data_IF_681599776487
#
_entry.id   IF_681599776487
#
_cell.length_a   1.000
_cell.length_b   1.000
_cell.length_c   1.000
_cell.angle_alpha   90.00
_cell.angle_beta   90.00
_cell.angle_gamma   90.00
#
_symmetry.space_group_name_H-M   'P 1'
#
loop_
_entity.id
_entity.type
_entity.pdbx_description
1 polymer ?
#
# COMPACT_ATOMS: atom_id res chain seq x y z
N UNK A 1 -7.68 -3.56 21.60
CA UNK A 1 -8.80 -2.82 20.50
C UNK A 1 -10.31 -3.68 21.37
N UNK A 2 -10.10 -5.07 21.44
CA UNK A 2 -11.06 -6.35 21.84
C UNK A 2 -12.03 -5.20 23.34
N UNK A 3 -11.33 -4.34 24.15
CA UNK A 3 -12.40 -3.89 25.80
C UNK A 3 -13.23 -2.73 25.33
N UNK A 4 -13.58 -2.43 23.96
CA UNK A 4 -14.10 -0.92 23.58
C UNK A 4 -15.63 -1.52 23.16
N UNK A 5 -16.23 -3.04 23.14
CA UNK A 5 -16.95 -3.62 23.24
C UNK A 5 -18.52 -3.09 23.77
N UNK A 6 -18.65 -2.48 24.77
CA UNK A 6 -19.91 -2.12 25.27
C UNK A 6 -20.25 -0.74 25.29
N UNK A 7 -20.70 0.16 24.35
CA UNK A 7 -21.13 1.36 24.36
C UNK A 7 -21.91 1.42 23.19
N UNK A 8 -23.23 1.24 22.72
CA UNK A 8 -24.47 1.18 21.29
C UNK A 8 -24.78 2.61 21.66
N UNK A 9 -24.51 3.24 20.87
CA UNK A 9 -25.54 4.24 19.98
C UNK A 9 -25.72 4.87 19.02
N UNK A 10 -26.84 4.40 18.52
CA UNK A 10 -27.27 4.22 16.80
C UNK A 10 -26.65 5.25 16.57
N UNK A 11 -26.18 5.28 15.47
CA UNK A 11 -25.58 6.34 14.68
C UNK A 11 -26.27 6.37 12.53
N UNK A 12 -27.20 7.03 12.48
CA UNK A 12 -28.08 6.77 11.51
C UNK A 12 -26.46 7.32 10.54
N UNK A 13 -25.82 5.96 9.56
CA UNK A 13 -24.90 6.20 8.24
C UNK A 13 -25.76 5.94 7.05
N UNK A 14 -25.78 7.30 6.83
CA UNK A 14 -26.70 7.18 5.36
C UNK A 14 -25.56 7.01 4.41
N UNK A 15 -25.27 6.08 3.81
CA UNK A 15 -24.26 5.71 2.28
C UNK A 15 -23.83 4.23 2.73
N UNK A 16 -24.03 3.62 3.76
CA UNK A 16 -23.31 2.03 3.74
C UNK A 16 -23.83 1.02 3.06
N UNK A 17 -22.30 0.86 1.66
CA UNK A 17 -22.71 -0.13 0.50
C UNK A 17 -22.94 -1.36 1.58
N UNK A 18 -22.40 -1.42 2.41
CA UNK A 18 -22.55 -2.90 3.66
C UNK A 18 -23.65 -3.54 3.58
N UNK A 19 -25.41 -3.00 2.98
CA UNK A 19 -26.46 -3.46 3.03
C UNK A 19 -26.85 -4.93 2.84
N UNK A 20 -26.28 -5.08 1.60
CA UNK A 20 -26.36 -6.84 1.37
C UNK A 20 -25.32 -7.88 2.21
N UNK A 21 -24.46 -7.02 3.00
CA UNK A 21 -23.91 -8.32 4.33
C UNK A 21 -24.86 -8.39 5.53
N UNK A 22 -24.07 -9.04 6.39
CA UNK A 22 -25.11 -9.67 7.53
C UNK A 22 -24.68 -8.56 8.62
N UNK A 23 -26.27 -8.16 9.31
CA UNK A 23 -25.52 -7.13 9.83
C UNK A 23 -24.15 -6.85 11.10
N UNK A 24 -24.03 -8.10 11.20
CA UNK A 24 -22.58 -8.20 12.20
C UNK A 24 -21.53 -7.63 11.27
N UNK A 25 -21.27 -8.05 10.17
CA UNK A 25 -19.86 -7.59 9.31
C UNK A 25 -20.41 -6.12 9.13
N UNK A 26 -21.71 -6.01 8.79
CA UNK A 26 -21.89 -4.53 8.53
C UNK A 26 -21.16 -3.41 9.47
N UNK A 27 -21.56 -3.98 10.93
CA UNK A 27 -21.10 -3.37 11.93
C UNK A 27 -19.22 -3.34 12.36
N UNK A 28 -18.87 -4.91 12.05
CA UNK A 28 -17.36 -4.85 12.40
C UNK A 28 -16.84 -3.47 11.66
N UNK A 29 -17.03 -3.84 10.03
CA UNK A 29 -16.23 -2.95 9.32
C UNK A 29 -16.50 -0.92 9.37
N UNK A 30 -18.03 -0.75 9.97
CA UNK A 30 -18.44 0.32 10.50
C UNK A 30 -17.48 0.91 11.60
N UNK A 31 -17.36 0.04 12.30
CA UNK A 31 -16.59 0.25 14.11
C UNK A 31 -15.12 0.64 13.60
N UNK A 32 -14.28 -0.22 12.39
CA UNK A 32 -13.22 0.01 12.00
C UNK A 32 -12.99 1.01 11.42
N UNK A 33 -13.73 1.48 10.53
CA UNK A 33 -13.82 2.36 9.63
C UNK A 33 -13.89 3.95 10.53
N UNK A 34 -14.86 3.98 11.19
CA UNK A 34 -14.97 5.32 12.39
C UNK A 34 -13.61 5.21 13.27
N UNK A 35 -13.13 3.88 13.82
CA UNK A 35 -12.24 4.15 14.63
C UNK A 35 -10.75 4.21 13.82
N UNK A 36 -10.63 4.29 13.06
CA UNK A 36 -9.14 4.54 12.16
C UNK A 36 -9.66 6.19 11.44
N UNK A 37 -10.64 6.39 11.09
CA UNK A 37 -10.82 7.95 10.87
C UNK A 37 -10.87 8.61 11.81
N UNK A 38 -10.46 8.49 13.06
CA UNK A 38 -10.33 9.18 14.22
C UNK A 38 -9.23 8.97 14.72
N UNK A 39 -8.26 8.18 14.55
CA UNK A 39 -6.82 8.45 14.40
C UNK A 39 -6.40 9.53 13.14
N UNK A 40 -7.00 9.15 12.31
CA UNK A 40 -6.46 9.64 11.07
C UNK A 40 -6.52 11.05 10.57
N UNK A 41 -8.02 11.46 11.28
CA UNK A 41 -8.33 12.89 11.29
C UNK A 41 -7.57 13.65 12.52
N UNK A 42 -7.05 12.84 13.55
CA UNK A 42 -6.60 13.68 14.88
C UNK A 42 -5.13 13.45 14.88
N UNK A 43 -4.51 13.03 14.46
CA UNK A 43 -3.11 12.41 14.45
C UNK A 43 -2.40 12.67 12.76
N UNK A 44 -3.04 12.27 12.03
CA UNK A 44 -2.26 12.19 10.44
C UNK A 44 -2.49 13.76 9.31
N UNK A 45 -4.13 13.71 9.46
CA UNK A 45 -3.92 15.12 9.17
C UNK A 45 -3.48 16.22 9.04
N UNK A 46 -3.27 16.66 10.57
CA UNK A 46 -2.33 17.64 10.85
C UNK A 46 -0.74 17.73 10.82
N UNK A 47 0.37 16.52 10.50
CA UNK A 47 0.78 16.25 10.81
C UNK A 47 1.34 16.21 8.83
N UNK A 48 0.30 15.96 8.06
CA UNK A 48 0.81 15.59 6.72
C UNK A 48 1.45 16.71 6.08
N UNK A 49 1.15 17.94 6.44
CA UNK A 49 1.79 18.97 5.49
C UNK A 49 3.14 19.06 6.02
N UNK A 50 3.51 18.93 6.67
CA UNK A 50 4.67 18.97 7.72
C UNK A 50 5.89 17.51 7.52
N UNK A 51 5.35 16.52 7.29
CA UNK A 51 5.68 15.20 6.72
C UNK A 51 6.71 15.64 4.94
N UNK A 52 5.52 15.90 4.22
CA UNK A 52 5.31 16.31 2.38
C UNK A 52 6.51 17.31 2.72
N UNK A 53 6.49 18.18 3.37
CA UNK A 53 7.38 19.43 3.14
C UNK A 53 8.90 19.04 3.43
N UNK A 54 9.15 18.26 4.46
CA UNK A 54 10.64 18.01 4.96
C UNK A 54 10.99 16.74 4.17
N UNK A 55 9.96 16.02 3.78
CA UNK A 55 10.34 14.90 3.12
C UNK A 55 10.94 13.48 4.63
N UNK A 56 10.01 14.12 5.77
CA UNK A 56 10.69 13.26 6.70
C UNK A 56 9.51 12.12 7.19
N UNK A 57 10.41 11.01 7.69
CA UNK A 57 9.27 9.78 7.89
C UNK A 57 8.70 9.69 9.68
N UNK A 58 7.55 10.15 9.81
CA UNK A 58 7.12 10.68 11.20
C UNK A 58 7.34 9.36 12.10
N UNK A 59 8.25 8.76 12.72
CA UNK A 59 8.79 7.83 13.42
C UNK A 59 7.41 7.77 14.69
N UNK A 60 7.54 8.94 15.57
CA UNK A 60 6.62 8.67 16.78
C UNK A 60 5.01 8.52 16.11
N UNK A 61 4.25 8.92 15.01
CA UNK A 61 3.25 8.36 14.23
C UNK A 61 3.25 6.78 13.79
N UNK A 62 4.08 6.00 13.73
CA UNK A 62 4.96 4.92 12.91
C UNK A 62 4.45 4.36 14.36
N UNK A 63 5.27 4.38 15.47
CA UNK A 63 4.91 3.91 16.80
C UNK A 63 3.47 3.88 16.89
N UNK A 64 3.05 5.02 17.78
CA UNK A 64 1.51 5.23 17.74
C UNK A 64 0.74 4.49 16.96
N UNK A 65 0.86 3.95 15.45
CA UNK A 65 0.05 2.84 14.79
C UNK A 65 0.90 1.87 14.58
N UNK A 66 2.23 1.29 15.28
CA UNK A 66 2.35 -0.20 15.94
C UNK A 66 1.32 -0.32 16.93
N UNK A 67 1.38 0.86 18.03
CA UNK A 67 0.70 0.28 18.78
C UNK A 67 -0.71 -0.17 19.12
N UNK A 68 -0.99 0.54 17.62
CA UNK A 68 -2.78 0.24 17.44
C UNK A 68 -2.98 -0.93 16.31
N UNK A 69 -1.79 -1.70 16.17
CA UNK A 69 -1.38 -2.88 15.61
C UNK A 69 -1.57 -3.00 13.88
N UNK A 70 -1.42 -1.51 13.78
CA UNK A 70 -1.37 -1.22 11.93
C UNK A 70 -0.53 -1.73 11.11
N UNK A 71 0.58 -2.58 11.55
CA UNK A 71 1.53 -3.16 11.08
C UNK A 71 1.96 -4.97 11.04
N UNK A 72 0.44 -5.08 11.40
CA UNK A 72 0.12 -6.64 11.74
C UNK A 72 -1.67 -7.33 11.42
N UNK A 73 -2.07 -5.88 10.73
CA UNK A 73 -3.52 -6.01 10.28
C UNK A 73 -4.44 -7.23 9.86
N UNK A 74 -3.88 -8.08 9.06
CA UNK A 74 -3.94 -9.42 8.59
C UNK A 74 -3.22 -10.96 9.28
N UNK A 75 -2.34 -10.40 10.08
CA UNK A 75 -1.46 -11.43 10.38
C UNK A 75 -2.05 -11.94 12.40
N UNK A 76 -2.18 -13.22 12.22
CA UNK A 76 -2.86 -14.10 13.14
C UNK A 76 -2.29 -13.39 14.63
N UNK A 77 -2.86 -13.34 15.40
CA UNK A 77 -3.00 -13.35 17.05
C UNK A 77 -1.72 -14.00 17.47
N UNK A 78 -1.81 -15.35 17.19
CA UNK A 78 -0.71 -16.18 17.29
C UNK A 78 1.07 -15.40 17.21
N UNK A 79 0.75 -14.38 16.14
CA UNK A 79 1.87 -13.62 15.51
C UNK A 79 2.15 -12.05 15.97
N UNK A 80 1.16 -12.31 16.99
CA UNK A 80 0.77 -10.59 17.78
C UNK A 80 0.41 -9.63 16.42
N UNK A 81 0.11 -10.05 15.50
CA UNK A 81 -1.35 -9.39 14.42
C UNK A 81 -2.33 -9.21 14.68
N UNK A 82 -2.96 -8.48 14.53
CA UNK A 82 -4.43 -8.16 15.15
C UNK A 82 -5.82 -9.46 14.43
N UNK A 83 -5.20 -10.12 13.32
CA UNK A 83 -6.25 -10.75 12.64
C UNK A 83 -7.38 -10.23 12.12
N UNK A 84 -7.19 -9.52 11.25
CA UNK A 84 -8.62 -9.09 10.43
C UNK A 84 -8.52 -9.54 9.37
N UNK A 85 -9.20 -9.60 8.23
CA UNK A 85 -9.97 -9.74 7.40
C UNK A 85 -9.55 -8.70 5.78
N UNK A 86 -9.16 -9.30 5.18
CA UNK A 86 -8.71 -8.47 3.81
C UNK A 86 -9.80 -7.13 3.35
N UNK A 87 -10.84 -7.44 3.89
CA UNK A 87 -11.72 -6.46 3.82
C UNK A 87 -11.81 -5.20 4.73
N UNK A 88 -10.86 -5.75 6.06
CA UNK A 88 -10.86 -4.76 6.80
C UNK A 88 -9.74 -4.27 6.96
N UNK A 89 -8.28 -5.00 6.39
CA UNK A 89 -7.03 -4.19 5.97
C UNK A 89 -7.73 -3.32 4.78
N UNK A 90 -8.71 -2.99 3.74
CA UNK A 90 -8.53 -2.30 2.66
C UNK A 90 -9.27 -0.79 3.15
N UNK A 91 -10.33 -1.17 4.01
CA UNK A 91 -10.52 -0.07 5.37
C UNK A 91 -9.63 0.70 5.79
N UNK A 92 -9.11 0.58 6.76
CA UNK A 92 -7.78 0.31 7.38
C UNK A 92 -6.31 1.34 6.11
N UNK A 93 -6.56 0.66 5.24
CA UNK A 93 -5.58 1.54 3.86
C UNK A 93 -6.26 2.62 3.79
N UNK A 94 -7.76 2.50 3.26
CA UNK A 94 -8.60 3.79 2.64
C UNK A 94 -8.13 4.73 3.92
N UNK A 95 -8.66 4.60 4.83
CA UNK A 95 -8.81 6.06 5.65
C UNK A 95 -7.18 6.26 6.25
N UNK A 96 -6.43 5.82 6.33
CA UNK A 96 -5.46 6.42 6.78
C UNK A 96 -4.58 7.12 4.98
N UNK A 97 -4.77 6.20 4.29
CA UNK A 97 -4.51 6.98 3.05
C UNK A 97 -5.20 8.48 2.99
N UNK A 98 -6.07 8.36 3.13
CA UNK A 98 -7.12 10.06 3.12
C UNK A 98 -6.91 11.19 3.86
N UNK A 99 -5.38 10.72 5.05
CA UNK A 99 -5.26 11.83 5.75
C UNK A 99 -3.90 11.73 5.14
N UNK A 100 -3.11 10.52 4.88
CA UNK A 100 -1.19 10.44 4.68
C UNK A 100 -1.64 9.85 3.45
N UNK A 101 -1.26 9.82 2.21
CA UNK A 101 -0.91 8.59 1.10
C UNK A 101 0.35 8.17 1.60
N UNK A 102 1.43 8.53 1.63
CA UNK A 102 2.51 8.42 2.21
C UNK A 102 2.64 7.16 3.53
N UNK A 103 1.76 7.82 4.42
CA UNK A 103 1.73 6.39 5.37
C UNK A 103 0.91 5.28 5.40
N UNK A 104 -0.24 5.77 4.07
CA UNK A 104 -1.05 4.25 3.95
C UNK A 104 -0.31 3.61 3.34
N UNK A 105 0.90 3.88 2.24
CA UNK A 105 1.92 3.34 1.68
C UNK A 105 2.94 2.56 2.32
N UNK A 106 3.33 3.33 3.25
CA UNK A 106 4.14 2.53 4.49
C UNK A 106 3.57 1.14 4.57
N UNK A 107 2.06 1.57 5.58
CA UNK A 107 1.56 0.39 6.43
C UNK A 107 0.68 -0.91 5.47
N UNK A 108 0.59 -0.32 3.92
CA UNK A 108 0.47 -0.92 2.50
C UNK A 108 1.45 -2.14 2.32
N UNK A 109 2.89 -1.37 1.76
CA UNK A 109 3.68 -2.47 1.89
C UNK A 109 4.16 -3.09 2.82
N UNK A 110 4.75 -2.86 3.60
CA UNK A 110 4.53 -3.71 4.95
C UNK A 110 3.40 -4.56 5.08
N UNK A 111 2.78 -4.86 5.12
CA UNK A 111 1.33 -5.77 5.61
C UNK A 111 1.29 -6.69 4.20
N UNK A 112 1.14 -5.95 2.99
CA UNK A 112 0.65 -6.80 1.96
C UNK A 112 2.04 -7.47 1.30
N UNK A 113 3.05 -7.46 0.94
CA UNK A 113 4.38 -7.63 0.47
C UNK A 113 5.39 -7.87 1.03
N UNK A 114 5.44 -7.45 2.61
CA UNK A 114 6.59 -7.45 2.98
C UNK A 114 5.90 -8.89 4.57
N UNK A 115 4.85 -8.65 5.20
CA UNK A 115 4.84 -9.19 6.51
C UNK A 115 3.96 -10.72 5.82
N UNK A 116 3.20 -10.43 5.27
CA UNK A 116 2.19 -11.24 4.54
C UNK A 116 3.11 -12.36 3.84
N UNK A 117 3.98 -12.38 3.20
CA UNK A 117 4.90 -13.33 2.19
C UNK A 117 5.69 -14.10 3.43
N UNK A 118 6.35 -13.63 4.50
CA UNK A 118 6.33 -14.37 5.82
C UNK A 118 5.81 -15.12 6.49
N UNK A 119 4.41 -14.62 6.58
CA UNK A 119 3.44 -15.84 7.41
C UNK A 119 3.30 -16.54 5.98
N UNK A 120 2.89 -16.45 4.95
CA UNK A 120 2.44 -17.55 4.44
C UNK A 120 3.78 -18.41 3.86
N UNK A 121 4.50 -18.52 3.31
CA UNK A 121 5.58 -18.70 2.62
C UNK A 121 6.79 -19.65 3.73
N UNK A 122 6.54 -18.65 4.78
CA UNK A 122 7.59 -18.94 5.77
C UNK A 122 7.43 -19.97 6.72
N UNK A 123 8.71 -20.76 7.39
CA UNK A 123 8.62 -21.72 8.59
C UNK A 123 8.54 -21.50 9.92
N UNK A 124 8.07 -22.04 10.33
CA UNK A 124 7.73 -21.55 11.89
C UNK A 124 8.84 -20.92 12.56
N UNK A 125 10.37 -21.32 12.44
CA UNK A 125 11.48 -20.07 13.21
C UNK A 125 11.20 -18.98 12.91
N UNK A 126 11.31 -18.49 11.00
CA UNK A 126 11.41 -17.71 10.30
C UNK A 126 10.01 -16.59 10.67
N UNK A 127 8.96 -17.10 11.27
CA UNK A 127 7.68 -16.63 11.71
C UNK A 127 7.83 -15.70 13.10
N UNK A 128 8.51 -16.58 13.55
CA UNK A 128 9.08 -16.35 15.35
C UNK A 128 9.93 -15.08 15.45
N UNK A 129 11.37 -15.54 14.42
CA UNK A 129 12.48 -14.27 14.19
C UNK A 129 11.77 -13.04 13.33
N UNK A 130 11.09 -12.99 12.76
CA UNK A 130 11.08 -11.82 11.48
C UNK A 130 9.51 -11.62 11.20
N UNK A 131 8.47 -12.55 11.62
CA UNK A 131 7.04 -12.15 11.55
C UNK A 131 6.46 -11.41 12.81
N UNK A 132 6.70 -11.92 14.00
CA UNK A 132 6.41 -11.14 14.84
C UNK A 132 7.10 -9.76 15.52
N UNK A 133 8.09 -9.46 15.14
CA UNK A 133 8.78 -7.67 14.95
C UNK A 133 7.76 -7.24 14.52
N UNK A 134 7.91 -7.77 12.70
CA UNK A 134 7.01 -6.83 11.91
C UNK A 134 5.68 -6.54 12.30
N UNK A 135 4.87 -7.73 12.82
CA UNK A 135 3.70 -7.64 12.91
C UNK A 135 3.63 -6.78 14.51
N UNK A 136 4.22 -6.55 15.03
CA UNK A 136 4.58 -5.46 16.10
C UNK A 136 4.52 -3.82 15.47
N UNK A 137 5.29 -3.99 14.21
CA UNK A 137 5.63 -2.60 14.12
C UNK A 137 7.29 -2.69 14.51
N UNK A 138 8.31 -3.21 15.05
CA UNK A 138 9.06 -3.08 15.84
C UNK A 138 9.97 -3.24 14.22
N UNK A 139 10.14 -3.64 13.48
CA UNK A 139 11.12 -3.67 12.42
C UNK A 139 10.45 -3.75 10.60
N UNK A 140 10.45 -2.65 10.32
CA UNK A 140 9.05 -2.54 9.10
C UNK A 140 10.06 -3.03 7.93
N UNK A 141 9.13 -3.50 7.21
CA UNK A 141 9.69 -4.27 6.41
C UNK A 141 9.75 -4.02 4.91
N UNK A 142 10.21 -4.15 4.13
CA UNK A 142 10.08 -3.81 2.47
C UNK A 142 10.49 -5.21 1.26
N UNK A 143 9.81 -4.93 0.15
CA UNK A 143 9.92 -5.70 -0.99
C UNK A 143 10.97 -5.29 -2.06
N UNK A 144 12.38 -5.70 -1.74
CA UNK A 144 13.14 -5.59 -3.19
C UNK A 144 13.50 -6.34 -3.96
N UNK A 145 12.32 -6.02 -4.83
CA UNK A 145 12.32 -6.44 -6.15
C UNK A 145 12.86 -5.69 -7.79
N UNK A 146 12.57 -4.44 -8.02
CA UNK A 146 13.14 -3.52 -8.51
C UNK A 146 14.32 -3.46 -8.61
N UNK A 147 14.92 -3.41 -9.80
CA UNK A 147 16.31 -2.95 -10.41
C UNK A 147 16.59 -2.15 -11.31
N UNK A 148 17.77 -1.03 -11.62
CA UNK A 148 17.57 0.14 -12.71
C UNK A 148 17.31 -0.70 -14.23
N UNK A 149 17.62 -1.67 -14.26
CA UNK A 149 17.19 -2.44 -16.05
C UNK A 149 15.90 -3.06 -15.76
N UNK A 150 15.22 -3.57 -14.23
CA UNK A 150 13.89 -4.32 -14.45
C UNK A 150 12.32 -3.75 -13.39
N UNK A 151 11.97 -2.98 -13.77
CA UNK A 151 10.97 -2.79 -13.55
C UNK A 151 9.93 -3.67 -13.82
N UNK A 152 8.99 -3.11 -14.96
CA UNK A 152 7.90 -4.06 -15.27
C UNK A 152 8.06 -5.61 -15.89
N UNK A 153 9.53 -5.42 -16.50
CA UNK A 153 9.85 -6.75 -16.78
C UNK A 153 10.78 -7.46 -15.35
N UNK A 154 9.76 -7.64 -14.54
CA UNK A 154 10.47 -8.34 -13.01
C UNK A 154 11.70 -9.69 -13.30
N UNK A 155 11.57 -10.17 -14.67
CA UNK A 155 12.02 -11.51 -14.61
C UNK A 155 13.94 -10.84 -15.05
N UNK A 156 13.79 -9.62 -15.16
CA UNK A 156 15.70 -9.18 -15.56
C UNK A 156 15.93 -8.50 -14.92
N UNK A 157 15.67 -8.96 -13.40
CA UNK A 157 16.74 -8.61 -12.61
C UNK A 157 17.66 -9.59 -12.45
N UNK A 158 19.24 -8.88 -12.16
CA UNK A 158 20.44 -9.42 -12.39
C UNK A 158 21.25 -9.96 -10.92
N UNK A 159 20.66 -9.14 -9.63
CA UNK A 159 20.84 -9.60 -8.16
C UNK A 159 20.97 -11.05 -8.16
N UNK A 160 22.20 -11.40 -7.93
CA UNK A 160 22.46 -12.95 -7.78
C UNK A 160 22.91 -12.79 -6.03
N UNK A 161 22.68 -14.50 -5.53
CA UNK A 161 22.70 -15.34 -4.57
C UNK A 161 23.65 -16.10 -4.78
N UNK A 162 24.60 -16.44 -4.46
CA UNK A 162 25.82 -17.46 -5.01
C UNK A 162 25.88 -18.23 -3.64
N UNK A 163 25.44 -19.83 -3.48
CA UNK A 163 25.74 -20.84 -2.77
C UNK A 163 27.25 -20.36 -2.35
N UNK A 164 27.46 -20.18 -0.70
CA UNK A 164 28.52 -20.29 -0.23
C UNK A 164 28.67 -21.36 1.32
N UNK A 165 29.07 -21.78 1.54
CA UNK A 165 29.23 -23.12 2.49
C UNK A 165 27.83 -23.41 2.80
N UNK A 166 27.44 -23.24 4.12
CA UNK A 166 25.98 -23.20 4.64
C UNK A 166 24.98 -22.04 4.41
N UNK A 167 25.16 -21.01 3.42
CA UNK A 167 24.58 -20.06 3.04
C UNK A 167 24.89 -19.28 1.82
N UNK A 168 24.73 -18.17 1.62
CA UNK A 168 24.65 -17.35 0.24
C UNK A 168 25.05 -15.95 0.48
N UNK A 169 25.98 -16.27 -0.59
CA UNK A 169 26.42 -14.62 -0.93
C UNK A 169 25.48 -13.68 -2.29
N UNK A 170 24.91 -12.49 -1.58
CA UNK A 170 24.03 -11.90 -2.51
C UNK A 170 25.54 -10.61 -3.06
N UNK A 171 24.55 -10.14 -4.12
CA UNK A 171 25.24 -8.77 -5.15
C UNK A 171 24.43 -8.64 -5.47
N UNK A 172 24.47 -7.18 -5.37
CA UNK A 172 23.15 -6.75 -6.63
C UNK A 172 23.16 -5.29 -6.43
N UNK A 173 21.73 -4.24 -6.75
CA UNK A 173 21.49 -3.04 -6.76
C UNK A 173 19.69 -3.16 -6.53
N UNK A 174 19.16 -2.78 -5.57
CA UNK A 174 17.65 -2.71 -5.49
C UNK A 174 17.21 -1.02 -5.51
N UNK A 175 15.97 -0.62 -6.21
CA UNK A 175 15.80 0.70 -6.32
C UNK A 175 14.17 0.83 -5.81
N UNK A 176 14.10 2.25 -6.07
CA UNK A 176 13.01 2.77 -5.16
C UNK A 176 11.94 1.80 -4.33
N UNK A 177 12.79 1.54 -3.77
CA UNK A 177 12.66 0.46 -2.09
C UNK A 177 11.80 1.68 -1.34
N UNK A 178 10.55 1.20 -0.98
CA UNK A 178 9.75 1.76 -0.49
C UNK A 178 9.99 1.33 1.33
N UNK A 179 9.47 2.30 2.23
CA UNK A 179 10.03 2.31 3.63
C UNK A 179 11.62 1.74 3.71
N UNK A 180 12.36 2.21 2.79
CA UNK A 180 14.12 1.20 2.41
C UNK A 180 15.21 2.38 4.09
N UNK A 181 14.77 3.47 3.43
CA UNK A 181 15.07 4.36 4.63
C UNK A 181 14.93 3.75 6.34
N UNK A 182 14.19 3.48 6.80
CA UNK A 182 13.42 3.22 7.98
C UNK A 182 12.75 1.25 8.04
N UNK A 183 13.77 0.53 6.97
CA UNK A 183 13.33 -0.65 7.16
C UNK A 183 14.10 -1.26 8.06
N UNK A 184 14.06 -2.28 9.08
CA UNK A 184 13.80 -3.09 9.92
C UNK A 184 14.67 -4.39 9.05
N UNK A 185 13.62 -4.89 8.17
CA UNK A 185 13.75 -6.15 7.40
C UNK A 185 13.37 -5.72 5.68
N UNK A 186 14.21 -7.01 5.47
CA UNK A 186 14.39 -6.91 3.46
C UNK A 186 13.84 -7.93 3.08
N UNK A 187 12.89 -7.61 1.67
CA UNK A 187 13.00 -9.17 1.13
C UNK A 187 13.50 -8.88 0.05
N UNK A 188 14.46 -9.60 -0.01
CA UNK A 188 15.42 -9.56 -1.58
C UNK A 188 14.92 -10.45 -2.58
N UNK A 189 14.91 -9.87 -3.19
CA UNK A 189 14.85 -11.66 -4.90
C UNK A 189 16.15 -11.33 -5.59
N UNK A 190 16.67 -12.72 -5.70
CA UNK A 190 17.72 -12.65 -6.02
C UNK A 190 17.74 -13.98 -7.06
N UNK A 191 19.02 -14.24 -8.16
CA UNK A 191 18.81 -15.28 -8.59
C UNK A 191 20.10 -16.38 -8.46
N UNK A 192 19.42 -17.37 -8.00
CA UNK A 192 19.89 -18.70 -7.33
C UNK A 192 20.66 -19.27 -8.14
N UNK A 193 20.14 -20.06 -9.08
CA UNK A 193 20.67 -20.57 -10.49
C UNK A 193 20.73 -19.60 -11.65
N UNK A 194 21.50 -19.01 -12.23
CA UNK A 194 21.82 -18.51 -13.69
C UNK A 194 22.50 -19.49 -14.68
N UNK A 195 21.40 -20.78 -14.96
CA UNK A 195 21.27 -21.56 -15.98
C UNK A 195 20.78 -21.46 -17.28
N UNK A 196 21.78 -21.81 -18.51
CA UNK A 196 20.88 -22.01 -19.75
C UNK A 196 20.10 -22.20 -20.03
N UNK A 197 19.03 -22.73 -18.83
CA UNK A 197 18.41 -23.62 -18.94
C UNK A 197 16.30 -22.90 -18.45
N UNK A 198 17.21 -21.02 -17.99
CA UNK A 198 16.56 -20.45 -17.29
C UNK A 198 16.90 -19.99 -16.11
N UNK A 199 16.32 -18.58 -15.81
CA UNK A 199 16.80 -18.15 -14.30
C UNK A 199 15.78 -18.72 -13.55
N UNK A 200 16.40 -19.03 -12.05
CA UNK A 200 15.92 -19.47 -10.98
C UNK A 200 15.56 -18.54 -9.93
N UNK A 201 14.73 -17.65 -9.65
CA UNK A 201 14.48 -16.78 -8.67
C UNK A 201 14.16 -16.97 -7.07
N UNK A 202 14.69 -16.63 -6.48
CA UNK A 202 14.75 -17.05 -4.91
C UNK A 202 14.49 -15.62 -3.56
N UNK A 203 13.87 -15.43 -2.66
CA UNK A 203 13.64 -14.93 -1.71
C UNK A 203 14.64 -15.08 -0.63
N UNK A 204 15.35 -13.62 -0.03
CA UNK A 204 15.80 -13.82 0.96
C UNK A 204 15.21 -12.59 2.05
N UNK A 205 14.59 -13.28 3.33
CA UNK A 205 14.80 -12.28 4.17
C UNK A 205 16.14 -11.50 5.08
N UNK A 206 16.52 -10.55 4.81
CA UNK A 206 17.61 -9.81 5.38
C UNK A 206 17.42 -8.84 6.57
N UNK A 207 18.11 -8.70 7.43
CA UNK A 207 18.01 -7.78 8.72
C UNK A 207 18.31 -6.47 7.93
N UNK A 208 18.04 -5.31 8.19
CA UNK A 208 19.26 -4.07 7.45
C UNK A 208 20.52 -3.95 7.88
N UNK A 209 20.82 -4.42 9.51
CA UNK A 209 21.50 -4.32 10.04
C UNK A 209 22.81 -4.61 9.10
N UNK A 210 22.47 -5.90 8.33
CA UNK A 210 23.45 -6.87 8.35
C UNK A 210 25.04 -6.58 7.05
N UNK A 211 26.07 -7.05 7.83
CA UNK A 211 27.09 -6.54 6.91
C UNK A 211 27.08 -6.71 5.01
N UNK A 212 27.45 -6.26 4.15
CA UNK A 212 26.90 -5.90 2.88
C UNK A 212 25.92 -5.56 2.27
N UNK A 213 24.88 -5.32 3.10
CA UNK A 213 23.66 -4.50 3.02
C UNK A 213 24.12 -2.78 3.31
N UNK A 214 23.56 -2.25 2.44
CA UNK A 214 23.96 -0.50 2.39
C UNK A 214 22.41 -0.17 2.16
N UNK A 215 22.13 1.11 2.72
CA UNK A 215 21.04 1.56 2.65
C UNK A 215 21.51 3.10 1.45
N UNK A 216 21.44 3.40 0.29
CA UNK A 216 21.37 4.50 -0.10
C UNK A 216 20.69 6.15 -0.10
N UNK A 217 21.32 7.05 -0.28
CA UNK A 217 20.19 8.34 -0.66
C UNK A 217 18.66 8.22 -0.76
N UNK A 218 18.33 9.04 0.11
CA UNK A 218 16.93 9.10 -0.60
C UNK A 218 16.24 9.80 -1.13
N UNK A 219 15.55 9.24 -2.07
CA UNK A 219 15.14 9.51 -3.15
C UNK A 219 13.89 11.02 -3.44
N UNK A 220 14.73 11.83 -3.69
CA UNK A 220 13.73 13.19 -4.09
C UNK A 220 12.30 13.10 -5.10
N UNK A 221 11.36 12.27 -4.35
CA UNK A 221 10.31 12.04 -5.19
C UNK A 221 9.26 13.25 -5.48
N UNK A 222 8.08 13.21 -6.47
CA UNK A 222 7.40 14.33 -6.56
C UNK A 222 5.82 14.31 -5.78
N UNK A 223 6.22 12.89 -5.02
CA UNK A 223 4.88 12.77 -3.92
C UNK A 223 5.37 11.84 -3.20
N UNK A 224 4.37 11.78 -1.90
CA UNK A 224 4.44 10.38 -0.97
C UNK A 224 5.60 10.81 -0.01
N UNK A 225 6.33 11.96 -0.03
CA UNK A 225 7.36 12.52 0.57
C UNK A 225 7.98 12.20 1.63
N UNK A 226 6.83 11.72 2.58
CA UNK A 226 6.62 11.00 4.35
C UNK A 226 7.24 9.62 3.88
N UNK A 227 7.49 9.03 2.95
CA UNK A 227 7.82 7.56 2.80
C UNK A 227 9.27 7.82 2.20
N UNK A 228 9.88 7.24 2.52
CA UNK A 228 11.45 7.09 3.02
C UNK A 228 12.09 6.03 1.92
N UNK A 229 11.75 6.42 0.52
CA UNK A 229 12.09 5.90 -0.75
C UNK A 229 13.73 5.79 -1.12
N UNK A 230 14.38 4.38 -1.07
CA UNK A 230 16.00 4.49 -1.47
C UNK A 230 16.24 3.59 -2.19
N UNK A 231 17.75 3.31 -2.59
CA UNK A 231 18.34 2.28 -3.03
C UNK A 231 18.73 1.18 -2.19
N UNK A 232 18.75 -0.18 -2.65
CA UNK A 232 19.39 -1.02 -1.29
C UNK A 232 20.41 -1.77 -2.30
N UNK A 233 22.03 -1.47 -1.60
CA UNK A 233 22.86 -2.44 -2.41
C UNK A 233 23.53 -3.33 -1.48
N UNK A 234 23.86 -4.23 -2.29
CA UNK A 234 24.29 -5.58 -1.79
C UNK A 234 25.66 -5.95 -1.94
N UNK A 235 26.78 -6.11 -1.43
CA UNK A 235 28.17 -6.26 -1.74
C UNK A 235 28.30 -7.19 -0.60
N UNK A 236 28.76 -8.43 -1.70
CA UNK A 236 29.19 -9.91 -0.74
C UNK A 236 28.60 -9.93 0.59
N UNK A 237 27.05 -9.57 0.37
CA UNK A 237 26.26 -9.36 1.64
C UNK A 237 26.12 -11.07 2.06
N UNK A 238 26.57 -11.48 3.11
CA UNK A 238 26.91 -12.83 3.39
C UNK A 238 24.82 -13.29 4.01
N UNK A 239 24.45 -14.40 3.82
CA UNK A 239 23.45 -14.70 4.35
C UNK A 239 22.91 -16.25 5.09
N UNK A 240 22.67 -16.23 5.87
CA UNK A 240 22.36 -17.86 6.36
C UNK A 240 21.43 -18.50 5.49
N UNK A 241 21.26 -19.92 5.15
CA UNK A 241 20.11 -20.33 4.52
C UNK A 241 19.03 -20.47 5.26
N UNK A 242 18.85 -20.44 6.63
CA UNK A 242 17.63 -20.14 7.34
C UNK A 242 16.93 -19.14 6.86
N UNK A 243 17.81 -17.70 6.31
CA UNK A 243 16.76 -16.74 5.52
C UNK A 243 16.35 -16.86 4.27
N UNK A 244 16.45 -18.21 3.25
CA UNK A 244 15.45 -17.94 2.48
C UNK A 244 14.07 -18.46 2.69
N UNK A 245 13.10 -17.42 2.30
CA UNK A 245 11.95 -17.50 2.05
C UNK A 245 11.43 -18.63 1.17
N UNK A 246 10.52 -19.83 1.82
CA UNK A 246 10.17 -20.72 1.10
C UNK A 246 11.43 -21.94 0.28
N UNK A 247 11.16 -22.24 -0.96
CA UNK A 247 12.22 -23.12 -1.63
C UNK A 247 13.28 -21.90 -2.81
N UNK A 248 14.03 -22.48 -2.73
CA UNK A 248 15.21 -22.27 -3.78
C UNK A 248 14.28 -22.37 -5.44
N UNK A 249 14.76 -21.52 -6.14
CA UNK A 249 13.34 -21.43 -7.47
C UNK A 249 12.06 -20.82 -6.76
N UNK A 250 11.67 -20.85 -6.01
CA UNK A 250 10.41 -20.12 -5.78
C UNK A 250 9.40 -18.73 -5.63
N UNK A 251 10.88 -17.62 -6.20
CA UNK A 251 10.82 -16.37 -6.15
C UNK A 251 10.40 -15.80 -6.62
N UNK A 252 9.97 -16.09 -7.87
CA UNK A 252 8.96 -15.38 -9.08
C UNK A 252 7.58 -15.83 -8.06
N UNK A 253 7.57 -16.84 -8.08
CA UNK A 253 5.57 -17.40 -7.41
C UNK A 253 5.08 -16.77 -6.18
N UNK A 254 6.48 -16.62 -5.56
CA UNK A 254 6.28 -15.82 -4.14
C UNK A 254 5.79 -14.58 -4.36
N UNK A 255 6.39 -13.65 -5.17
CA UNK A 255 6.65 -12.48 -5.70
C UNK A 255 4.89 -11.81 -6.69
N UNK A 256 4.90 -13.05 -7.61
CA UNK A 256 3.36 -13.05 -8.33
C UNK A 256 2.21 -13.32 -7.43
N UNK A 257 2.16 -14.03 -6.49
CA UNK A 257 0.91 -14.31 -5.73
C UNK A 257 1.48 -13.30 -4.73
N UNK A 258 2.20 -12.64 -4.25
CA UNK A 258 2.52 -11.69 -3.03
C UNK A 258 1.58 -10.23 -3.72
N UNK A 259 1.99 -9.80 -4.66
CA UNK A 259 1.68 -8.97 -5.64
C UNK A 259 0.32 -8.84 -5.88
N UNK A 260 -0.57 -9.82 -5.75
CA UNK A 260 -2.29 -9.93 -5.86
C UNK A 260 -2.77 -9.20 -4.77
N UNK A 261 -2.04 -9.66 -3.58
CA UNK A 261 -2.45 -8.94 -2.69
C UNK A 261 -2.27 -7.43 -2.28
N UNK A 262 -0.82 -7.13 -2.53
CA UNK A 262 -0.74 -5.80 -2.75
C UNK A 262 -1.17 -4.73 -3.81
N UNK A 263 -2.00 -5.04 -5.18
CA UNK A 263 -3.03 -4.80 -5.59
C UNK A 263 -4.18 -3.50 -5.03
N UNK A 264 -4.67 -4.75 -4.33
CA UNK A 264 -5.58 -4.24 -3.14
C UNK A 264 -4.94 -3.17 -2.14
N UNK A 265 -3.92 -3.56 -1.94
CA UNK A 265 -3.34 -2.24 -1.02
C UNK A 265 -3.45 -1.17 -2.03
N UNK A 266 -2.42 -1.24 -2.35
CA UNK A 266 -2.47 0.17 -3.45
C UNK A 266 -3.79 0.76 -4.31
N UNK A 267 -4.79 -0.26 -4.27
CA UNK A 267 -5.75 0.23 -4.88
C UNK A 267 -6.94 1.08 -3.71
N UNK A 268 -6.88 0.37 -2.77
CA UNK A 268 -7.46 1.25 -1.20
C UNK A 268 -6.57 2.68 -0.38
N UNK A 269 -5.19 2.73 -1.09
CA UNK A 269 -4.35 4.03 -0.79
C UNK A 269 -4.94 4.70 -2.10
N UNK A 270 -5.14 4.31 -3.12
CA UNK A 270 -5.61 5.42 -4.61
C UNK A 270 -6.91 5.78 -4.04
N UNK A 271 -7.82 4.93 -3.70
CA UNK A 271 -9.41 5.15 -3.29
C UNK A 271 -9.29 6.55 -1.91
N UNK A 272 -8.48 6.29 -1.50
CA UNK A 272 -8.57 7.11 0.14
C UNK A 272 -8.02 8.43 -0.38
N UNK A 273 -6.90 8.26 -1.68
CA UNK A 273 -6.72 9.60 -2.25
C UNK A 273 -7.76 10.27 -2.86
N UNK A 274 -8.23 9.59 -3.39
CA UNK A 274 -9.43 10.60 -4.22
C UNK A 274 -10.82 10.37 -3.78
N UNK A 275 -10.61 9.86 -2.07
CA UNK A 275 -11.90 10.54 -1.51
C UNK A 275 -11.59 11.58 -0.99
N UNK A 276 -10.53 11.51 -0.59
CA UNK A 276 -9.74 12.92 0.16
C UNK A 276 -10.00 14.27 -1.09
N UNK A 277 -9.80 14.01 -2.05
CA UNK A 277 -10.01 14.95 -3.35
C UNK A 277 -11.26 15.11 -3.19
N UNK A 278 -12.07 14.42 -3.00
CA UNK A 278 -13.64 14.68 -3.30
C UNK A 278 -14.05 15.28 -2.45
N UNK A 279 -13.84 15.07 -0.98
CA UNK A 279 -14.33 15.82 0.08
C UNK A 279 -13.74 17.47 0.34
N UNK A 280 -12.24 17.32 -0.11
CA UNK A 280 -12.00 18.47 -0.54
C UNK A 280 -12.71 19.24 -1.24
N UNK A 281 -12.68 19.65 -2.57
CA UNK A 281 -13.32 20.06 -3.21
C UNK A 281 -14.79 20.11 -3.09
N UNK A 282 -15.86 19.36 -3.08
CA UNK A 282 -16.79 19.25 -2.29
C UNK A 282 -17.04 20.52 -1.07
N UNK A 283 -16.16 20.90 -0.19
CA UNK A 283 -15.87 21.58 1.01
C UNK A 283 -15.70 22.93 0.21
N UNK A 284 -14.75 22.94 -0.27
CA UNK A 284 -14.18 24.44 -1.18
C UNK A 284 -15.51 25.27 -1.96
N UNK A 285 -15.93 23.84 -2.23
CA UNK A 285 -17.15 23.88 -3.73
C UNK A 285 -18.60 25.08 -2.77
N UNK A 286 -18.95 24.64 -1.79
CA UNK A 286 -19.96 24.95 -0.67
C UNK A 286 -19.16 26.73 0.11
N UNK A 287 -17.85 26.38 0.08
CA UNK A 287 -17.61 27.86 0.93
C UNK A 287 -17.56 28.84 -0.33
N UNK A 288 -16.63 28.87 -1.70
CA UNK A 288 -16.08 30.00 -2.44
C UNK A 288 -17.55 30.41 -3.02
N UNK A 289 -17.32 31.70 -2.97
CA UNK A 289 -18.64 32.91 -4.12
C UNK A 289 -17.55 33.26 -5.44
N UNK A 290 -18.01 32.76 -6.66
CA UNK A 290 -17.72 33.80 -7.64
C UNK A 290 -19.15 34.36 -8.03
N UNK A 291 -19.14 35.32 -9.75
CA UNK A 291 -19.98 35.48 -9.84
C UNK A 291 -21.87 35.60 -8.92
N UNK A 292 -21.56 36.01 -7.36
CA UNK A 292 -22.76 35.95 -6.59
C UNK A 292 -23.62 35.09 -5.98
N UNK A 293 -22.91 33.56 -6.49
CA UNK A 293 -23.26 33.03 -5.62
C UNK A 293 -22.17 31.40 -5.45
N UNK A 294 -22.31 30.92 -4.73
CA UNK A 294 -21.37 29.45 -4.58
C UNK A 294 -21.22 29.19 -5.57
N UNK A 295 -19.95 28.48 -6.14
CA UNK A 295 -19.61 27.61 -7.25
C UNK A 295 -20.07 26.56 -7.09
N UNK A 296 -20.41 25.82 -6.16
CA UNK A 296 -21.40 24.65 -6.10
C UNK A 296 -22.78 24.58 -7.05
N UNK A 297 -23.06 25.53 -6.84
CA UNK A 297 -24.09 26.03 -7.62
C UNK A 297 -24.19 26.15 -9.09
N UNK A 298 -22.91 25.94 -9.52
CA UNK A 298 -22.37 25.95 -10.95
C UNK A 298 -22.73 24.79 -11.80
N UNK A 299 -23.68 24.34 -12.72
CA UNK A 299 -23.75 22.82 -13.17
C UNK A 299 -22.50 22.07 -13.72
N UNK A 300 -21.57 23.21 -14.13
CA UNK A 300 -20.05 22.40 -14.08
C UNK A 300 -19.62 21.86 -13.29
N UNK A 301 -19.56 22.36 -11.88
CA UNK A 301 -18.88 22.58 -10.60
C UNK A 301 -19.99 20.68 -10.33
N UNK A 302 -21.12 20.51 -10.42
CA UNK A 302 -21.89 20.05 -9.96
C UNK A 302 -21.71 18.40 -10.67
N UNK A 303 -21.51 18.65 -12.17
CA UNK A 303 -20.96 17.52 -12.69
C UNK A 303 -19.86 16.70 -12.58
N UNK A 304 -19.11 17.73 -12.31
CA UNK A 304 -17.36 17.14 -11.83
C UNK A 304 -17.49 16.55 -10.61
N UNK A 305 -18.20 17.05 -9.45
CA UNK A 305 -18.56 16.27 -8.08
C UNK A 305 -19.47 14.72 -8.48
N UNK A 306 -20.32 15.18 -8.56
CA UNK A 306 -21.17 13.80 -9.30
C UNK A 306 -20.07 12.81 -10.40
N UNK A 307 -19.02 12.97 -11.38
CA UNK A 307 -18.45 12.12 -11.73
C UNK A 307 -17.41 11.59 -10.86
N UNK A 308 -16.51 12.49 -10.01
CA UNK A 308 -15.76 12.25 -8.73
C UNK A 308 -16.65 11.36 -7.97
N UNK A 309 -17.91 11.52 -7.57
CA UNK A 309 -18.23 10.56 -6.01
C UNK A 309 -18.74 9.15 -6.92
N UNK A 310 -19.21 9.04 -8.45
CA UNK A 310 -19.29 7.85 -9.09
C UNK A 310 -17.94 6.51 -9.29
N UNK A 311 -17.08 7.29 -9.37
CA UNK A 311 -15.90 6.79 -9.48
C UNK A 311 -15.21 6.04 -8.55
N UNK A 312 -15.10 7.55 -7.32
CA UNK A 312 -14.98 6.81 -6.63
C UNK A 312 -15.37 5.36 -5.67
N UNK A 313 -16.98 5.75 -5.66
CA UNK A 313 -17.64 4.63 -5.33
C UNK A 313 -17.84 3.36 -6.18
N UNK A 314 -17.43 3.38 -7.41
CA UNK A 314 -17.11 2.10 -8.07
C UNK A 314 -15.02 1.32 -8.01
N UNK A 315 -14.79 2.65 -7.74
CA UNK A 315 -13.17 1.96 -6.73
C UNK A 315 -13.31 0.84 -5.89
N UNK A 316 -14.58 1.84 -4.63
CA UNK A 316 -14.48 0.92 -3.40
C UNK A 316 -15.24 -0.49 -3.70
N UNK A 317 -16.22 -0.11 -4.43
CA UNK A 317 -16.68 -1.66 -4.80
C UNK A 317 -15.84 -2.98 -5.40
N UNK A 318 -15.10 -2.21 -6.87
CA UNK A 318 -14.17 -3.28 -7.16
C UNK A 318 -13.01 -3.55 -5.81
N UNK A 319 -12.24 -2.95 -5.07
CA UNK A 319 -11.63 -3.41 -3.88
C UNK A 319 -11.91 -3.86 -3.35
N UNK A 320 -13.47 -3.98 -2.50
CA UNK A 320 -14.30 -4.84 -2.10
C UNK A 320 -15.05 -6.11 -2.41
N UNK A 321 -15.04 -6.23 -3.53
CA UNK A 321 -15.46 -7.94 -4.79
C UNK A 321 -13.72 -8.32 -4.33
N UNK A 322 -12.36 -7.45 -4.80
CA UNK A 322 -11.15 -8.40 -4.79
C UNK A 322 -10.60 -8.87 -2.94
N UNK A 323 -10.67 -8.41 -2.04
CA UNK A 323 -10.85 -8.23 -0.54
C UNK A 323 -11.73 -9.86 -0.47
N UNK A 324 -12.78 -9.16 -0.56
CA UNK A 324 -13.96 -10.42 -0.01
C UNK A 324 -13.36 -12.10 -0.92
N UNK A 325 -12.97 -11.76 -2.39
CA UNK A 325 -12.79 -13.12 -2.77
C UNK A 325 -11.41 -13.86 -2.19
N UNK A 326 -10.25 -12.90 -1.84
CA UNK A 326 -9.04 -13.27 -0.86
C UNK A 326 -9.51 -13.95 0.39
N UNK A 327 -10.35 -13.06 1.31
CA UNK A 327 -10.82 -13.64 2.20
C UNK A 327 -11.18 -15.38 2.24
N UNK A 328 -12.45 -15.34 1.05
CA UNK A 328 -12.74 -16.79 0.98
C UNK A 328 -11.58 -17.90 0.73
N UNK A 329 -10.10 -17.28 -0.03
CA UNK A 329 -9.46 -18.13 -0.41
C UNK A 329 -9.47 -18.37 -2.15
N UNK A 330 -10.40 -17.83 -2.69
CA UNK A 330 -10.70 -17.77 -4.27
C UNK A 330 -9.43 -17.21 -4.95
N UNK A 331 -9.62 -17.56 -6.34
CA UNK A 331 -8.15 -16.61 -6.97
C UNK A 331 -9.02 -15.76 -7.70
N UNK A 332 -8.41 -14.34 -7.44
CA UNK A 332 -9.08 -12.69 -7.07
C UNK A 332 -7.38 -12.27 -8.25
N UNK A 333 -6.67 -12.82 -8.40
CA UNK A 333 -5.54 -11.60 -9.99
C UNK A 333 -6.28 -11.25 -10.90
N UNK A 334 -7.60 -11.33 -10.70
CA UNK A 334 -8.33 -10.20 -12.13
C UNK A 334 -8.81 -9.68 -11.78
N UNK A 335 -9.22 -9.43 -10.12
CA UNK A 335 -10.20 -8.44 -9.62
C UNK A 335 -9.14 -7.26 -8.71
N UNK A 336 -8.72 -8.17 -8.60
CA UNK A 336 -6.94 -7.14 -7.82
C UNK A 336 -6.73 -6.36 -8.76
N UNK A 337 -6.38 -6.63 -9.78
CA UNK A 337 -5.79 -5.97 -10.92
C UNK A 337 -7.22 -5.06 -11.54
N UNK A 338 -7.83 -5.18 -11.41
CA UNK A 338 -9.67 -4.47 -11.93
C UNK A 338 -9.37 -3.18 -11.02
N UNK A 339 -9.32 -3.30 -9.50
CA UNK A 339 -9.74 -2.68 -8.42
C UNK A 339 -8.03 -1.58 -8.29
N UNK A 340 -6.79 -2.20 -8.93
CA UNK A 340 -6.06 -1.32 -8.90
C UNK A 340 -5.91 -0.17 -9.70
N UNK A 341 -6.48 -0.69 -10.85
CA UNK A 341 -6.36 -0.19 -12.11
C UNK A 341 -7.23 1.22 -12.12
N UNK A 342 -8.39 0.70 -12.00
CA UNK A 342 -9.68 1.75 -11.87
C UNK A 342 -8.96 2.79 -10.50
N UNK A 343 -9.08 2.21 -9.51
CA UNK A 343 -8.60 2.92 -8.47
C UNK A 343 -7.67 4.20 -8.95
N UNK A 344 -6.49 3.99 -8.97
CA UNK A 344 -5.14 4.23 -9.32
C UNK A 344 -5.43 5.57 -10.58
N UNK A 345 -6.31 5.01 -11.77
CA UNK A 345 -6.64 6.36 -12.85
C UNK A 345 -7.38 6.94 -12.03
N UNK A 346 -8.68 6.79 -11.52
CA UNK A 346 -9.65 7.19 -10.56
C UNK A 346 -8.76 8.28 -9.48
N UNK A 347 -7.61 8.27 -8.73
CA UNK A 347 -7.16 8.84 -8.12
C UNK A 347 -6.50 9.66 -8.62
N UNK A 348 -5.90 9.90 -9.83
CA UNK A 348 -5.17 10.39 -10.45
C UNK A 348 -6.56 11.94 -11.43
N UNK A 349 -7.57 11.23 -11.59
CA UNK A 349 -9.08 12.15 -12.22
C UNK A 349 -9.16 12.82 -10.95
N UNK A 350 -9.70 12.19 -9.67
CA UNK A 350 -9.66 13.11 -8.81
C UNK A 350 -8.77 14.54 -8.42
N UNK A 351 -7.84 13.52 -8.70
CA UNK A 351 -6.88 15.17 -7.97
C UNK A 351 -6.99 16.37 -8.96
N UNK A 352 -6.56 16.20 -10.42
CA UNK A 352 -6.44 16.67 -11.37
C UNK A 352 -8.02 17.80 -11.39
N UNK A 353 -9.68 16.77 -11.32
CA UNK A 353 -10.56 18.12 -11.28
C UNK A 353 -10.45 19.03 -10.07
N UNK A 354 -9.97 18.16 -8.53
CA UNK A 354 -9.97 18.79 -7.55
C UNK A 354 -9.15 20.06 -7.81
N UNK A 355 -7.83 20.31 -8.04
CA UNK A 355 -7.00 21.13 -8.70
C UNK A 355 -7.75 22.32 -9.50
N UNK A 356 -8.88 21.61 -10.50
CA UNK A 356 -9.09 22.49 -11.51
C UNK A 356 -10.77 23.53 -10.79
N UNK A 357 -11.31 22.62 -9.93
CA UNK A 357 -12.41 23.21 -8.70
C UNK A 357 -11.83 24.06 -7.57
N UNK A 358 -11.27 24.30 -7.22
CA UNK A 358 -9.92 25.50 -6.45
C UNK A 358 -9.11 26.21 -7.15
N UNK A 359 -9.23 26.53 -8.50
CA UNK A 359 -8.31 27.37 -9.09
C UNK A 359 -7.69 27.58 -8.84
N UNK A 360 -6.84 29.16 -8.61
CA UNK A 360 -5.74 29.38 -8.43
C UNK A 360 -5.17 28.73 -6.93
N UNK A 361 -6.16 28.58 -6.25
CA UNK A 361 -5.79 28.16 -4.77
C UNK A 361 -5.24 26.46 -4.85
N UNK A 362 -5.60 26.37 -6.09
CA UNK A 362 -5.33 24.86 -6.08
C UNK A 362 -3.98 24.52 -6.30
N UNK A 363 -3.63 25.23 -7.21
CA UNK A 363 -2.07 25.23 -7.64
C UNK A 363 -1.50 26.14 -6.47
N UNK A 364 -1.56 26.26 -5.43
CA UNK A 364 -0.72 27.10 -4.17
C UNK A 364 -1.02 25.65 -3.02
N UNK A 365 0.20 25.67 -2.22
CA UNK A 365 -0.23 24.65 -1.06
C UNK A 365 -0.52 25.21 0.30
N UNK A 366 -1.44 26.21 0.06
CA UNK A 366 -2.43 27.10 0.95
C UNK A 366 -3.31 25.20 1.13
N UNK A 367 -3.71 24.77 0.21
CA UNK A 367 -4.58 23.75 0.26
C UNK A 367 -4.22 22.63 -0.19
N UNK A 368 -4.35 21.22 0.66
CA UNK A 368 -3.46 19.69 0.52
C UNK A 368 -4.15 19.14 -1.17
N UNK A 369 -4.94 19.81 -1.93
CA UNK A 369 -5.25 19.38 -3.00
C UNK A 369 -3.63 18.89 -4.20
N UNK A 370 -3.10 20.34 -3.97
CA UNK A 370 -1.48 19.81 -4.68
C UNK A 370 -0.96 18.48 -4.54
N UNK A 371 -0.39 18.18 -3.19
CA UNK A 371 0.04 17.00 -2.25
C UNK A 371 -0.99 15.94 -2.99
N UNK A 372 -2.18 15.76 -3.16
CA UNK A 372 -2.85 14.69 -3.34
C UNK A 372 -2.64 14.21 -4.73
N UNK A 373 -2.55 15.59 -5.90
CA UNK A 373 -2.28 15.08 -6.84
C UNK A 373 -1.06 14.54 -7.13
N UNK A 374 0.11 15.09 -6.49
CA UNK A 374 1.51 14.52 -6.98
C UNK A 374 1.57 13.01 -6.17
N UNK A 375 0.85 13.06 -5.02
CA UNK A 375 0.58 11.52 -4.50
C UNK A 375 -0.25 10.83 -5.17
N UNK A 376 -0.83 11.26 -5.48
CA UNK A 376 -1.86 10.32 -6.71
C UNK A 376 -1.11 9.69 -8.19
N UNK A 377 -0.31 10.20 -8.20
CA UNK A 377 0.45 10.00 -9.44
C UNK A 377 0.91 8.25 -9.71
N UNK A 378 1.91 8.34 -8.82
CA UNK A 378 2.60 6.60 -8.15
C UNK A 378 1.68 5.72 -8.24
N UNK A 379 0.42 5.87 -7.72
CA UNK A 379 -0.47 4.82 -7.77
C UNK A 379 -0.52 4.02 -9.06
N UNK A 380 -0.41 4.74 -10.46
CA UNK A 380 -0.49 4.03 -11.70
C UNK A 380 0.69 3.63 -12.00
N UNK A 381 1.81 3.60 -10.71
CA UNK A 381 2.95 3.36 -11.10
C UNK A 381 3.58 2.19 -10.58
N UNK A 382 4.05 1.94 -9.46
CA UNK A 382 4.54 1.24 -8.69
C UNK A 382 3.24 0.01 -8.51
N UNK A 383 3.66 -1.25 -8.09
CA UNK A 383 3.20 -2.46 -7.94
C UNK A 383 2.13 -3.15 -9.22
N UNK A 384 3.00 -2.61 -10.38
CA UNK A 384 2.37 -3.09 -11.60
C UNK A 384 1.80 -1.70 -12.39
N UNK A 385 2.25 -1.33 -13.44
CA UNK A 385 1.81 -0.14 -13.99
C UNK A 385 0.55 -0.25 -14.61
N UNK A 386 -0.58 0.72 -14.92
CA UNK A 386 -1.73 0.63 -15.57
C UNK A 386 -1.71 -0.31 -16.34
N UNK A 387 -0.67 -0.29 -17.19
CA UNK A 387 -0.61 -1.13 -18.67
C UNK A 387 -0.43 -2.56 -17.89
N UNK A 388 0.73 -2.83 -17.28
CA UNK A 388 0.87 -3.99 -16.97
C UNK A 388 -0.37 -4.97 -15.69
N UNK A 389 -1.48 -4.16 -15.91
CA UNK A 389 -2.73 -4.48 -15.29
C UNK A 389 -3.59 -4.83 -16.28
N UNK A 390 -3.66 -3.81 -17.20
CA UNK A 390 -4.28 -3.95 -18.33
C UNK A 390 -3.80 -5.43 -18.79
N UNK A 391 -3.00 -5.88 -19.24
CA UNK A 391 -2.12 -7.65 -19.63
C UNK A 391 -2.58 -8.35 -18.31
N UNK A 392 -2.73 -8.37 -17.24
CA UNK A 392 -3.36 -8.68 -16.61
C UNK A 392 -4.30 -9.50 -16.62
N UNK A 393 -5.07 -8.34 -16.73
CA UNK A 393 -6.56 -8.22 -17.14
C UNK A 393 -6.72 -9.06 -18.33
N UNK A 394 -6.09 -8.38 -19.31
CA UNK A 394 -6.73 -9.31 -20.49
C UNK A 394 -6.35 -11.10 -20.80
N UNK A 395 -5.02 -11.04 -20.28
CA UNK A 395 -4.40 -12.43 -20.28
C UNK A 395 -5.82 -13.42 -19.47
N UNK A 396 -5.91 -12.69 -18.44
CA UNK A 396 -7.19 -14.23 -16.94
C UNK A 396 -8.67 -14.29 -18.34
N UNK A 397 -8.76 -13.18 -19.28
CA UNK A 397 -10.24 -13.35 -19.85
C UNK A 397 -9.48 -14.12 -21.12
N UNK A 398 -8.42 -14.06 -21.96
CA UNK A 398 -7.96 -14.49 -23.34
C UNK A 398 -7.91 -16.46 -23.17
N UNK A 399 -7.73 -16.58 -22.08
CA UNK A 399 -6.93 -18.10 -21.47
C UNK A 399 -8.42 -19.13 -22.12
N UNK A 400 -8.03 -19.44 -23.07
CA UNK A 400 -8.69 -20.64 -23.61
C UNK A 400 -8.38 -21.70 -23.26
#
# INVERSE_FOLDING_TARGET
VISAFTAFSAVKDRGCVYRSMTPELSMKYAVIRRTVRKFAEEKLVPAAAEMDEKAEFPVRLAEEMAALQYFGLEIPAAYAGAGLDSVSYAIVIEEISKASGAMGLCISVHNSVSAFPVYEFGIESQRQAFLIPMAKGEKIGTFCLTEPNAGSDASSIETTAVRDGDGYILNGSKIFVTNGGVSGLNLIFAITNPSEKGREYSVFIIESEREGLEKGAQEDLMGMRGNPVCPIVLNDCRVPRENLLGEEGQGMRIALSTLDGGRIGIGSQALGIAQACLEASIKYAQERYQFGKRIADFGAIQGFLADMATRVEASRLLILRASSLRDRKMPHSRESAMAKLFASETAVDAARIGLQIHGGYGYSKAYPIERYYRDAKVCEIYEGTSEVQRIVIARSIIKK
#
